data_IF_012560216524
#
_entry.id   IF_012560216524
#
_cell.length_a   1.000
_cell.length_b   1.000
_cell.length_c   1.000
_cell.angle_alpha   90.00
_cell.angle_beta   90.00
_cell.angle_gamma   90.00
#
_symmetry.space_group_name_H-M   'P 1'
#
loop_
_entity.id
_entity.type
_entity.pdbx_description
1 polymer ?
#
# COMPACT_ATOMS: atom_id res chain seq x y z
N UNK A 1 12.27 -28.51 32.66
CA UNK A 1 11.62 -28.59 31.09
C UNK A 1 10.64 -27.63 30.45
N UNK A 2 12.40 -27.17 29.41
CA UNK A 2 12.33 -26.07 28.33
C UNK A 2 11.05 -25.40 27.74
N UNK A 3 9.79 -24.78 27.73
CA UNK A 3 8.46 -24.16 27.21
C UNK A 3 9.38 -23.73 25.81
N UNK A 4 8.77 -24.27 24.56
CA UNK A 4 8.53 -24.44 23.26
C UNK A 4 7.87 -23.50 23.22
N UNK A 5 8.74 -22.19 22.83
CA UNK A 5 7.88 -21.13 22.23
C UNK A 5 6.88 -21.06 20.67
N UNK A 6 5.69 -21.47 21.01
CA UNK A 6 5.00 -21.50 20.30
C UNK A 6 4.19 -20.49 19.14
N UNK A 7 4.22 -19.75 17.96
CA UNK A 7 4.23 -18.80 17.49
C UNK A 7 2.95 -18.14 18.29
N UNK A 8 1.77 -19.06 18.35
CA UNK A 8 1.12 -18.59 19.55
C UNK A 8 1.13 -17.54 20.82
N UNK A 9 2.09 -18.53 20.99
CA UNK A 9 2.80 -17.49 22.41
C UNK A 9 3.79 -16.26 22.09
N UNK A 10 3.96 -16.38 20.72
CA UNK A 10 4.82 -15.15 20.33
C UNK A 10 4.11 -13.74 19.83
N UNK A 11 2.72 -14.33 19.56
CA UNK A 11 1.19 -13.38 19.34
C UNK A 11 1.01 -13.23 20.01
N UNK A 12 0.43 -13.60 20.86
CA UNK A 12 -0.09 -13.46 22.39
C UNK A 12 1.32 -11.87 23.09
N UNK A 13 2.09 -12.84 23.09
CA UNK A 13 3.19 -11.27 24.06
C UNK A 13 2.99 -9.90 22.60
N UNK A 14 3.01 -9.99 21.23
CA UNK A 14 3.21 -9.14 20.33
C UNK A 14 1.61 -8.15 20.95
N UNK A 15 0.69 -8.80 20.54
CA UNK A 15 -0.78 -7.93 21.46
C UNK A 15 -0.68 -7.94 22.50
N UNK A 16 -0.35 -8.55 23.44
CA UNK A 16 -0.35 -7.67 24.83
C UNK A 16 0.65 -6.53 24.96
N UNK A 17 1.69 -6.27 24.27
CA UNK A 17 1.98 -4.93 24.47
C UNK A 17 1.51 -3.86 23.65
N UNK A 18 1.16 -4.25 22.10
CA UNK A 18 0.21 -3.31 21.55
C UNK A 18 -0.96 -2.80 22.45
N UNK A 19 -1.86 -3.56 22.60
CA UNK A 19 -3.08 -3.85 23.64
C UNK A 19 -2.71 -2.85 25.29
N UNK A 20 -1.45 -2.75 25.37
CA UNK A 20 -1.04 -2.06 26.69
C UNK A 20 -0.71 -0.37 26.17
N UNK A 21 -0.27 -0.08 24.75
CA UNK A 21 -0.27 1.51 24.46
C UNK A 21 -1.51 1.65 24.06
N UNK A 22 -2.10 0.83 23.20
CA UNK A 22 -4.05 1.36 22.95
C UNK A 22 -4.45 1.79 23.80
N UNK A 23 -4.67 0.85 25.32
CA UNK A 23 -5.57 1.48 26.34
C UNK A 23 -4.66 2.50 26.80
N UNK A 24 -3.47 2.86 26.88
CA UNK A 24 -2.93 3.67 27.50
C UNK A 24 -3.69 5.40 26.65
N UNK A 25 -3.54 5.29 25.51
CA UNK A 25 -4.50 6.25 24.16
C UNK A 25 -5.97 6.15 24.46
N UNK A 26 -6.80 5.51 24.70
CA UNK A 26 -8.19 5.69 24.98
C UNK A 26 -8.68 6.70 26.17
N UNK A 27 -7.85 5.80 27.26
CA UNK A 27 -8.10 6.80 28.60
C UNK A 27 -7.39 8.44 28.41
N UNK A 28 -6.05 8.36 28.16
CA UNK A 28 -5.90 9.65 27.60
C UNK A 28 -7.10 10.70 27.07
N UNK A 29 -7.62 9.97 26.08
CA UNK A 29 -8.82 10.30 25.16
C UNK A 29 -9.88 10.77 26.06
N UNK A 30 -10.50 9.61 27.02
CA UNK A 30 -11.34 9.69 27.53
C UNK A 30 -11.12 11.12 28.52
N UNK A 31 -10.55 11.06 29.36
CA UNK A 31 -9.92 12.48 30.22
C UNK A 31 -10.01 13.45 29.91
N UNK A 32 -10.36 13.98 28.30
CA UNK A 32 -10.59 14.90 27.51
C UNK A 32 -11.74 14.93 27.34
N UNK A 33 -12.50 13.72 27.32
CA UNK A 33 -13.73 14.11 26.94
C UNK A 33 -14.87 14.35 28.48
N UNK A 34 -14.48 14.10 29.68
CA UNK A 34 -15.06 14.30 31.13
C UNK A 34 -14.95 15.96 31.19
N UNK A 35 -14.14 16.55 30.30
CA UNK A 35 -14.52 18.22 30.53
C UNK A 35 -14.95 19.29 30.21
N UNK A 36 -16.56 18.30 29.64
CA UNK A 36 -17.69 19.30 28.83
C UNK A 36 -18.90 19.09 29.43
N UNK A 37 -19.48 19.76 30.28
CA UNK A 37 -20.74 20.00 30.94
C UNK A 37 -21.30 20.02 30.37
N UNK A 38 -22.76 19.42 29.80
CA UNK A 38 -23.67 20.00 29.26
C UNK A 38 -25.09 20.80 30.51
N UNK A 39 -25.69 21.67 30.36
CA UNK A 39 -26.74 22.32 30.88
C UNK A 39 -27.95 21.76 30.72
N UNK A 40 -29.40 21.67 30.75
CA UNK A 40 -30.34 20.85 30.40
C UNK A 40 -31.21 21.70 30.12
N UNK A 41 -32.29 21.57 28.99
CA UNK A 41 -33.98 22.26 28.60
C UNK A 41 -34.20 22.77 27.59
N UNK A 42 -34.50 22.10 26.35
CA UNK A 42 -36.25 22.70 25.73
C UNK A 42 -36.40 21.57 24.40
N UNK A 43 -36.72 20.54 24.76
CA UNK A 43 -36.96 19.60 23.90
C UNK A 43 -38.62 19.57 22.98
N UNK A 44 -38.99 19.87 22.27
CA UNK A 44 -40.11 19.06 21.65
C UNK A 44 -39.98 19.56 20.22
N UNK A 45 -39.51 20.72 19.96
CA UNK A 45 -39.77 21.31 17.99
C UNK A 45 -38.26 20.82 17.17
N UNK A 46 -37.27 20.87 18.11
CA UNK A 46 -35.54 20.95 16.84
C UNK A 46 -35.65 19.71 17.05
N UNK A 47 -36.25 18.75 17.08
CA UNK A 47 -35.78 16.75 17.46
C UNK A 47 -35.97 16.48 15.16
N UNK A 48 -36.58 17.14 14.86
CA UNK A 48 -36.67 16.30 13.64
C UNK A 48 -35.75 16.82 12.52
N UNK A 49 -34.97 18.28 12.70
CA UNK A 49 -34.06 19.10 11.50
C UNK A 49 -32.59 18.36 12.37
N UNK A 50 -32.74 18.25 13.54
CA UNK A 50 -31.29 17.51 14.07
C UNK A 50 -31.14 16.40 13.79
N UNK A 51 -32.32 15.54 13.78
CA UNK A 51 -31.76 13.94 13.03
C UNK A 51 -31.76 13.95 11.80
N UNK A 52 -31.93 15.09 11.17
CA UNK A 52 -31.90 14.91 9.90
C UNK A 52 -30.45 15.47 9.52
N UNK A 53 -29.72 16.06 10.64
CA UNK A 53 -28.50 16.69 10.27
C UNK A 53 -27.48 15.74 10.97
N UNK A 54 -27.70 15.00 12.12
CA UNK A 54 -27.16 14.14 12.76
C UNK A 54 -26.74 12.58 12.06
N UNK A 55 -27.74 12.73 11.16
CA UNK A 55 -27.69 11.13 9.91
C UNK A 55 -26.47 12.00 8.77
N UNK A 56 -26.84 12.97 8.30
CA UNK A 56 -26.20 13.48 7.42
C UNK A 56 -24.73 13.59 7.65
N UNK A 57 -24.73 14.01 9.01
CA UNK A 57 -22.83 13.73 9.67
C UNK A 57 -22.10 12.50 10.13
N UNK A 58 -22.74 11.47 10.64
CA UNK A 58 -22.98 10.22 10.38
C UNK A 58 -21.89 9.39 9.18
N UNK A 59 -23.04 10.11 7.80
CA UNK A 59 -22.86 9.26 6.47
C UNK A 59 -21.91 10.53 6.28
N UNK A 60 -21.22 11.20 6.23
CA UNK A 60 -20.25 11.56 5.87
C UNK A 60 -18.65 11.51 5.40
N UNK A 61 -17.99 11.53 4.27
CA UNK A 61 -16.85 11.04 4.04
C UNK A 61 -15.79 11.22 5.40
N UNK A 62 -15.90 12.00 5.88
CA UNK A 62 -15.20 12.72 7.05
C UNK A 62 -15.57 11.15 8.07
N UNK A 63 -16.58 11.34 8.40
CA UNK A 63 -16.71 10.23 9.60
C UNK A 63 -16.77 8.57 8.95
N UNK A 64 -16.84 8.40 7.69
CA UNK A 64 -16.77 6.86 7.05
C UNK A 64 -14.91 6.85 7.20
N UNK A 65 -14.03 7.54 6.72
CA UNK A 65 -12.64 7.53 7.19
C UNK A 65 -12.19 7.44 8.42
N UNK A 66 -12.84 7.76 9.52
CA UNK A 66 -12.37 7.97 11.23
C UNK A 66 -13.39 6.26 11.20
N UNK A 67 -14.02 5.33 11.01
CA UNK A 67 -14.50 4.53 11.35
C UNK A 67 -13.30 3.73 10.41
N UNK A 68 -12.89 3.85 9.10
CA UNK A 68 -12.02 3.02 8.71
C UNK A 68 -10.39 3.08 9.53
N UNK A 69 -10.17 3.90 10.52
CA UNK A 69 -9.07 3.69 11.08
C UNK A 69 -8.86 3.49 12.16
N UNK A 70 -10.54 2.73 12.65
CA UNK A 70 -10.30 1.74 14.28
C UNK A 70 -10.05 0.49 13.64
N UNK A 71 -9.92 0.05 12.37
CA UNK A 71 -9.54 -1.24 11.68
C UNK A 71 -8.06 -1.52 11.84
N UNK A 72 -7.71 -2.57 12.19
CA UNK A 72 -6.20 -2.78 12.33
C UNK A 72 -5.60 -4.91 11.79
N UNK A 73 -4.74 -4.72 11.41
CA UNK A 73 -4.47 -5.73 11.03
C UNK A 73 -4.66 -7.69 12.08
N UNK A 74 -4.48 -6.74 13.05
CA UNK A 74 -3.91 -7.51 14.38
C UNK A 74 -6.14 -7.54 15.50
N UNK A 75 -6.84 -6.70 14.95
CA UNK A 75 -7.70 -6.42 15.43
C UNK A 75 -9.02 -7.09 14.30
N UNK A 76 -8.91 -7.01 13.03
CA UNK A 76 -9.88 -7.59 11.84
C UNK A 76 -8.69 -8.27 10.66
N UNK A 77 -8.56 -9.63 11.79
CA UNK A 77 -7.08 -10.20 10.86
C UNK A 77 -7.84 -11.63 9.79
N UNK A 78 -7.12 -11.80 8.61
CA UNK A 78 -7.42 -13.06 7.79
C UNK A 78 -9.19 -12.96 7.35
N UNK A 79 -9.41 -11.44 7.12
CA UNK A 79 -10.98 -11.08 6.42
C UNK A 79 -10.94 -11.04 4.82
N UNK A 80 -11.83 -12.17 4.09
CA UNK A 80 -11.88 -11.87 2.96
C UNK A 80 -12.30 -10.72 2.34
N UNK A 81 -12.01 -10.06 1.40
CA UNK A 81 -12.19 -8.79 0.47
C UNK A 81 -13.75 -8.25 0.52
N UNK A 82 -15.29 -9.12 0.96
CA UNK A 82 -16.55 -8.85 1.01
C UNK A 82 -16.68 -8.72 2.62
N UNK A 83 -15.47 -8.83 3.24
CA UNK A 83 -15.30 -8.47 4.42
C UNK A 83 -14.39 -7.15 4.80
N UNK A 84 -14.00 -6.56 3.83
CA UNK A 84 -12.91 -5.21 4.11
C UNK A 84 -13.60 -4.57 5.05
N UNK A 85 -12.58 -3.61 5.59
CA UNK A 85 -12.54 -2.43 6.28
C UNK A 85 -13.64 -1.61 5.48
N UNK A 86 -13.34 -1.45 4.64
CA UNK A 86 -13.90 -0.13 3.43
C UNK A 86 -15.76 -0.80 3.81
N UNK A 87 -15.95 -2.25 3.58
CA UNK A 87 -17.21 -2.56 3.55
C UNK A 87 -17.91 -2.49 4.86
N UNK A 88 -17.19 -2.64 5.76
CA UNK A 88 -17.63 -2.94 7.50
C UNK A 88 -17.72 -0.91 7.64
N UNK A 89 -17.04 -0.23 7.29
CA UNK A 89 -17.27 1.45 7.66
C UNK A 89 -18.46 1.86 6.37
N UNK A 90 -18.60 1.43 5.64
CA UNK A 90 -19.77 2.18 4.30
C UNK A 90 -21.18 1.66 5.41
N UNK A 91 -21.52 0.23 5.75
CA UNK A 91 -22.31 0.00 6.76
C UNK A 91 -22.34 0.40 8.47
N UNK A 92 -21.66 1.34 8.62
CA UNK A 92 -21.63 2.17 9.58
C UNK A 92 -20.72 1.10 10.67
N UNK A 93 -19.92 0.68 10.70
CA UNK A 93 -19.49 -0.57 11.67
C UNK A 93 -18.57 -0.08 12.02
N UNK A 94 -17.71 0.43 13.21
CA UNK A 94 -16.25 0.27 13.72
C UNK A 94 -15.77 -0.74 14.50
N UNK A 95 -14.63 -1.02 14.05
CA UNK A 95 -13.58 -2.01 15.04
C UNK A 95 -13.57 -1.72 16.32
N UNK A 96 -14.30 -2.01 17.13
CA UNK A 96 -14.17 -1.94 18.57
C UNK A 96 -13.39 -3.20 19.72
N UNK A 97 -13.05 -3.95 19.19
CA UNK A 97 -12.27 -5.16 20.29
C UNK A 97 -11.87 -6.00 18.47
N UNK A 98 -11.15 -6.55 18.79
CA UNK A 98 -10.59 -8.39 18.18
C UNK A 98 -11.65 -9.04 17.70
N UNK A 99 -12.23 -8.88 16.52
CA UNK A 99 -13.44 -9.14 15.74
C UNK A 99 -14.49 -9.13 16.18
N UNK A 100 -14.63 -8.04 16.41
CA UNK A 100 -16.21 -7.14 17.30
C UNK A 100 -16.28 -5.70 16.53
N UNK A 101 -17.22 -5.52 15.86
CA UNK A 101 -17.85 -4.36 14.96
C UNK A 101 -18.75 -3.61 16.31
N UNK A 102 -18.88 -2.25 16.54
CA UNK A 102 -20.09 -1.46 16.98
C UNK A 102 -20.59 -0.62 15.69
N UNK A 103 -21.89 -0.58 15.86
CA UNK A 103 -22.24 0.05 14.86
C UNK A 103 -22.63 1.57 15.07
N UNK A 104 -21.64 2.59 14.38
CA UNK A 104 -21.78 4.47 15.12
C UNK A 104 -23.21 4.69 15.46
N UNK A 105 -24.30 4.37 14.44
CA UNK A 105 -25.66 4.42 14.34
C UNK A 105 -26.73 4.26 15.60
N UNK A 106 -26.39 2.87 15.94
CA UNK A 106 -27.57 2.64 16.44
C UNK A 106 -26.61 1.81 17.56
N UNK A 107 -25.67 1.19 17.87
CA UNK A 107 -24.64 1.00 18.95
C UNK A 107 -24.84 -0.32 19.09
N UNK A 108 -25.74 -1.40 18.20
CA UNK A 108 -25.68 -2.54 17.94
C UNK A 108 -23.78 -3.24 17.45
N UNK A 109 -23.84 -4.57 18.03
CA UNK A 109 -22.80 -5.05 18.29
C UNK A 109 -22.38 -6.28 17.69
N UNK A 110 -21.81 -6.92 16.58
CA UNK A 110 -21.61 -7.82 15.76
C UNK A 110 -20.40 -8.52 15.51
N UNK A 111 -20.67 -9.59 16.15
CA UNK A 111 -19.05 -10.51 16.12
C UNK A 111 -18.93 -11.03 14.76
N UNK A 112 -17.16 -10.68 14.37
CA UNK A 112 -16.84 -11.16 12.87
C UNK A 112 -16.17 -12.50 12.92
N UNK A 113 -16.15 -12.81 14.41
CA UNK A 113 -14.93 -14.28 13.88
C UNK A 113 -15.04 -15.11 12.87
N UNK A 114 -14.15 -15.51 12.54
CA UNK A 114 -14.74 -16.81 10.82
C UNK A 114 -13.69 -18.00 11.90
N UNK A 115 -14.08 -19.53 11.39
CA UNK A 115 -13.42 -20.20 11.53
C UNK A 115 -11.75 -20.08 11.26
N UNK A 116 -11.16 -20.91 11.65
CA UNK A 116 -9.17 -21.31 10.90
C UNK A 116 -9.64 -21.98 9.98
N UNK A 117 -9.22 -21.20 8.83
CA UNK A 117 -8.84 -22.63 7.08
C UNK A 117 -8.11 -23.26 7.25
N UNK A 118 -8.64 -24.13 7.98
CA UNK A 118 -8.50 -25.37 7.85
C UNK A 118 -9.80 -26.14 6.85
N UNK A 119 -10.48 -25.87 7.41
CA UNK A 119 -11.77 -26.18 7.18
C UNK A 119 -12.70 -25.02 6.04
N UNK A 120 -12.49 -25.52 4.34
CA UNK A 120 -12.64 -24.38 3.39
C UNK A 120 -14.17 -24.20 3.33
N UNK A 121 -15.26 -25.07 3.52
CA UNK A 121 -16.21 -24.97 3.42
C UNK A 121 -17.55 -24.57 4.91
N UNK A 122 -16.80 -24.38 6.01
CA UNK A 122 -17.41 -23.74 7.32
C UNK A 122 -16.71 -22.69 7.32
N UNK A 123 -15.45 -21.87 6.36
CA UNK A 123 -15.03 -20.54 6.64
C UNK A 123 -15.46 -20.09 5.67
N UNK A 124 -16.53 -20.83 4.77
CA UNK A 124 -16.74 -19.81 3.37
C UNK A 124 -18.51 -19.75 4.24
N UNK A 125 -18.83 -20.75 4.34
CA UNK A 125 -20.44 -20.29 5.07
C UNK A 125 -20.38 -19.44 6.38
N UNK A 126 -19.78 -19.39 7.28
CA UNK A 126 -19.68 -18.34 7.92
C UNK A 126 -18.75 -16.95 7.43
N UNK A 127 -18.05 -16.81 6.55
CA UNK A 127 -17.86 -15.34 5.75
C UNK A 127 -19.23 -14.65 5.13
N UNK A 128 -19.84 -15.70 4.23
CA UNK A 128 -21.05 -15.40 3.92
C UNK A 128 -22.42 -15.07 4.91
N UNK A 129 -22.17 -15.98 6.13
CA UNK A 129 -23.05 -15.31 7.21
C UNK A 129 -22.58 -13.56 7.54
N UNK A 130 -21.51 -13.78 7.72
CA UNK A 130 -21.59 -12.59 8.43
C UNK A 130 -21.34 -11.44 7.53
N UNK A 131 -21.13 -11.65 6.06
CA UNK A 131 -21.63 -10.76 4.73
C UNK A 131 -22.35 -9.95 5.20
N UNK A 132 -23.91 -11.06 5.27
CA UNK A 132 -25.51 -10.51 5.36
C UNK A 132 -25.31 -9.81 6.45
N UNK A 133 -24.61 -10.67 7.50
CA UNK A 133 -24.62 -9.43 9.00
C UNK A 133 -24.45 -8.39 9.29
N UNK A 134 -23.38 -8.23 8.27
CA UNK A 134 -22.50 -6.33 7.72
C UNK A 134 -24.04 -5.72 7.53
N UNK A 135 -24.84 -6.17 6.73
CA UNK A 135 -25.89 -5.38 5.85
C UNK A 135 -27.34 -5.22 6.89
N UNK A 136 -27.43 -6.63 7.70
CA UNK A 136 -28.92 -6.75 7.99
C UNK A 136 -28.85 -6.54 9.76
N UNK A 137 -27.95 -6.80 10.62
CA UNK A 137 -27.72 -6.90 12.18
C UNK A 137 -27.34 -5.35 12.58
N UNK A 138 -28.56 -4.56 12.44
CA UNK A 138 -28.61 -3.07 12.44
C UNK A 138 -29.69 -2.91 13.71
N UNK A 139 -29.82 -2.19 14.72
CA UNK A 139 -31.17 -1.92 15.37
C UNK A 139 -32.39 -1.45 14.30
N UNK A 140 -33.48 -1.60 14.83
CA UNK A 140 -34.92 -0.77 13.87
C UNK A 140 -34.63 0.46 13.32
N UNK A 141 -34.50 0.73 12.79
CA UNK A 141 -34.59 2.45 12.36
C UNK A 141 -32.96 2.82 11.97
N UNK A 142 -32.38 2.20 12.08
CA UNK A 142 -30.83 2.78 11.92
C UNK A 142 -30.50 3.05 10.90
N UNK A 143 -29.69 4.12 10.72
CA UNK A 143 -29.59 5.38 9.36
C UNK A 143 -28.80 4.37 8.70
N UNK A 144 -27.98 3.47 9.07
CA UNK A 144 -27.01 2.78 8.17
C UNK A 144 -27.79 1.37 7.96
N UNK A 145 -28.39 1.27 7.98
CA UNK A 145 -29.68 -0.80 8.15
C UNK A 145 -30.47 -0.21 6.28
N UNK A 146 -30.46 1.03 6.38
CA UNK A 146 -31.46 1.81 5.51
C UNK A 146 -30.74 2.63 4.41
N UNK A 147 -29.98 3.39 4.91
CA UNK A 147 -29.25 4.29 4.10
C UNK A 147 -27.47 3.86 4.44
N UNK A 148 -26.82 3.31 3.72
CA UNK A 148 -25.21 2.73 3.83
C UNK A 148 -24.95 4.39 3.50
N UNK A 149 -23.62 3.80 3.48
CA UNK A 149 -22.50 5.54 2.93
C UNK A 149 -22.79 5.24 1.25
N UNK A 150 -21.98 6.01 0.80
CA UNK A 150 -22.19 6.32 -0.53
C UNK A 150 -21.21 4.87 -1.11
N UNK A 151 -21.30 4.17 -2.18
CA UNK A 151 -20.36 3.26 -2.58
C UNK A 151 -18.73 3.55 -3.54
N UNK A 152 -18.93 5.03 -3.55
CA UNK A 152 -17.92 5.89 -3.79
C UNK A 152 -16.74 6.54 -2.94
N UNK A 153 -17.09 6.18 -1.99
CA UNK A 153 -16.20 6.36 -0.50
C UNK A 153 -15.25 4.85 -0.63
N UNK A 154 -15.70 3.74 -0.88
CA UNK A 154 -14.85 2.54 -1.38
C UNK A 154 -13.95 2.37 -2.39
N UNK A 155 -13.84 3.35 -3.74
CA UNK A 155 -12.95 3.99 -4.46
C UNK A 155 -12.43 4.90 -4.78
N UNK A 156 -11.46 5.30 -5.16
CA UNK A 156 -10.62 5.79 -5.80
C UNK A 156 -10.98 7.22 -6.91
N UNK A 157 -11.16 8.07 -6.36
CA UNK A 157 -12.47 9.27 -7.37
C UNK A 157 -11.44 9.84 -8.14
N UNK A 158 -10.97 8.96 -9.67
CA UNK A 158 -9.96 9.26 -10.54
C UNK A 158 -10.78 10.44 -11.36
N UNK A 159 -11.82 10.49 -11.48
CA UNK A 159 -12.48 11.89 -12.10
C UNK A 159 -12.64 12.91 -12.00
N UNK A 160 -12.50 13.19 -10.33
CA UNK A 160 -12.44 14.68 -9.39
C UNK A 160 -11.22 14.93 -9.50
N UNK A 161 -10.53 15.19 -10.73
CA UNK A 161 -8.60 15.64 -10.71
C UNK A 161 -8.58 16.75 -9.54
N UNK A 162 -9.38 17.34 -8.93
CA UNK A 162 -8.93 18.90 -8.01
C UNK A 162 -9.22 18.30 -7.01
N UNK A 163 -10.00 17.36 -6.25
CA UNK A 163 -9.69 16.09 -5.04
C UNK A 163 -8.83 15.99 -5.10
N UNK A 164 -8.75 14.88 -5.97
CA UNK A 164 -7.40 13.80 -6.46
C UNK A 164 -5.99 14.47 -6.15
N UNK A 165 -5.97 15.43 -6.75
CA UNK A 165 -4.72 16.27 -6.63
C UNK A 165 -4.25 17.10 -5.38
N UNK A 166 -5.19 17.70 -4.68
CA UNK A 166 -4.86 17.90 -3.36
C UNK A 166 -4.75 16.95 -2.41
N UNK A 167 -5.24 15.46 -2.86
CA UNK A 167 -4.81 14.76 -1.82
C UNK A 167 -3.83 14.34 -2.33
N UNK A 168 -3.01 13.66 -3.40
CA UNK A 168 -1.72 14.44 -3.50
C UNK A 168 -0.83 14.60 -3.20
N UNK A 169 -1.30 15.98 -3.07
CA UNK A 169 -0.13 16.53 -2.22
C UNK A 169 -0.22 16.52 -0.28
N UNK A 170 -1.54 16.67 0.15
CA UNK A 170 -1.52 16.09 1.34
C UNK A 170 -0.76 14.74 1.55
N UNK A 171 -0.47 13.83 0.70
CA UNK A 171 0.44 12.48 1.04
C UNK A 171 1.85 12.85 0.40
N UNK A 172 2.13 13.39 -0.51
CA UNK A 172 3.05 13.99 -0.73
C UNK A 172 3.94 15.07 0.15
N UNK A 173 3.35 15.66 1.10
CA UNK A 173 3.44 16.86 2.06
C UNK A 173 3.98 16.07 3.22
N UNK A 174 2.73 14.57 3.71
CA UNK A 174 3.26 14.05 4.82
C UNK A 174 4.68 12.93 4.55
N UNK A 175 4.93 12.95 3.72
CA UNK A 175 5.81 11.84 2.66
C UNK A 175 7.29 12.50 3.09
N UNK A 176 7.55 13.66 2.74
CA UNK A 176 8.38 14.54 2.38
C UNK A 176 9.24 14.36 3.66
N UNK A 177 8.26 14.82 4.94
CA UNK A 177 8.92 14.98 6.42
C UNK A 177 10.08 13.67 6.71
N UNK A 178 9.75 12.10 5.91
CA UNK A 178 9.72 11.61 6.02
C UNK A 178 11.46 10.81 5.27
N UNK A 179 11.45 11.36 3.96
CA UNK A 179 12.19 11.16 2.83
C UNK A 179 13.02 10.39 3.20
N UNK A 180 14.15 10.90 3.70
CA UNK A 180 15.37 10.37 4.28
C UNK A 180 15.49 9.06 4.65
N UNK A 181 13.81 8.55 5.25
CA UNK A 181 14.78 7.04 6.04
C UNK A 181 13.55 6.23 4.52
N UNK A 182 12.81 6.40 3.86
CA UNK A 182 12.06 5.75 3.19
C UNK A 182 13.39 4.77 2.42
N UNK A 183 12.23 3.27 2.12
CA UNK A 183 13.11 2.17 1.88
C UNK A 183 13.24 2.56 0.45
N UNK A 184 14.44 1.60 0.04
CA UNK A 184 14.81 1.16 -1.55
C UNK A 184 13.46 0.54 -2.11
N UNK A 185 13.13 1.61 -3.02
CA UNK A 185 11.31 0.92 -4.18
C UNK A 185 11.95 -0.47 -4.59
N UNK A 186 11.62 -1.58 -4.66
CA UNK A 186 10.75 -1.82 -6.10
C UNK A 186 10.22 -1.63 -7.29
N UNK A 187 10.65 -1.28 -8.55
CA UNK A 187 10.29 -0.55 -9.46
C UNK A 187 9.86 -1.23 -10.44
N UNK A 188 9.98 -2.68 -10.96
CA UNK A 188 10.45 -3.53 -11.82
C UNK A 188 8.76 -3.25 -12.58
N UNK A 189 8.12 -3.75 -11.92
CA UNK A 189 6.74 -3.56 -12.42
C UNK A 189 5.86 -2.61 -13.08
N UNK A 190 6.60 -1.12 -12.45
CA UNK A 190 6.28 0.05 -12.56
C UNK A 190 6.71 0.50 -14.25
N UNK A 191 8.03 -0.11 -14.02
CA UNK A 191 8.97 0.36 -15.48
C UNK A 191 8.83 -0.54 -16.23
N UNK A 192 7.87 -1.60 -16.37
CA UNK A 192 7.65 -2.39 -17.07
C UNK A 192 6.10 -1.73 -18.17
N UNK A 193 5.49 -0.97 -17.25
CA UNK A 193 4.03 0.05 -17.43
C UNK A 193 4.94 0.96 -17.86
N UNK A 194 6.21 1.30 -18.24
CA UNK A 194 6.58 2.85 -18.86
C UNK A 194 6.65 3.89 -17.65
N UNK A 195 6.41 3.51 -16.13
CA UNK A 195 6.76 4.53 -15.45
C UNK A 195 8.66 5.00 -14.94
N UNK A 196 8.86 6.09 -15.22
CA UNK A 196 10.11 6.37 -14.46
C UNK A 196 10.11 7.67 -13.20
N UNK A 197 10.64 6.93 -12.65
CA UNK A 197 10.71 7.80 -10.93
C UNK A 197 11.05 8.69 -11.09
N UNK A 198 12.24 8.83 -11.90
CA UNK A 198 12.97 10.69 -12.05
C UNK A 198 12.21 11.36 -13.27
N UNK A 199 11.33 11.03 -13.77
CA UNK A 199 10.02 11.68 -14.61
C UNK A 199 9.18 12.34 -13.56
N UNK A 200 8.63 11.16 -12.67
CA UNK A 200 7.59 11.25 -11.92
C UNK A 200 8.08 12.45 -10.58
N UNK A 201 9.39 12.11 -10.15
CA UNK A 201 10.28 13.20 -9.45
C UNK A 201 9.85 15.04 -10.24
N UNK A 202 10.38 15.01 -11.24
CA UNK A 202 10.84 16.43 -12.17
C UNK A 202 9.10 16.88 -12.31
N UNK A 203 8.38 16.09 -12.46
CA UNK A 203 6.85 16.16 -12.97
C UNK A 203 6.65 17.07 -11.92
N UNK A 204 6.61 16.09 -10.55
CA UNK A 204 6.07 16.98 -9.16
C UNK A 204 6.22 17.97 -8.75
N UNK A 205 8.03 18.24 -9.31
CA UNK A 205 8.72 19.67 -8.66
C UNK A 205 8.30 20.75 -10.16
N UNK A 206 7.83 20.35 -11.21
CA UNK A 206 7.74 21.67 -12.29
C UNK A 206 6.11 21.88 -11.95
N UNK A 207 5.20 20.63 -11.52
CA UNK A 207 3.61 21.30 -12.15
C UNK A 207 2.71 20.88 -10.54
N UNK A 208 2.87 20.32 -9.82
CA UNK A 208 2.08 19.80 -8.18
C UNK A 208 2.46 20.45 -7.17
N UNK A 209 4.02 20.39 -6.74
CA UNK A 209 5.20 21.40 -5.72
C UNK A 209 5.85 21.56 -5.63
N UNK A 210 6.48 23.08 -6.52
CA UNK A 210 7.15 23.41 -6.85
C UNK A 210 8.04 24.36 -6.06
N UNK A 211 7.63 24.34 -4.74
CA UNK A 211 8.26 25.15 -3.45
C UNK A 211 8.43 24.28 -2.59
N UNK A 212 8.27 22.56 -2.48
CA UNK A 212 9.05 21.55 -1.85
C UNK A 212 9.88 20.75 -2.77
N UNK A 213 11.20 19.92 -2.22
CA UNK A 213 11.78 19.12 -2.32
C UNK A 213 11.19 17.81 -1.97
N UNK A 214 10.41 17.10 -2.89
CA UNK A 214 10.36 15.74 -2.62
C UNK A 214 10.74 14.69 -3.27
N UNK A 215 11.06 13.69 -2.85
CA UNK A 215 12.45 13.20 -3.69
C UNK A 215 11.52 12.05 -4.34
N UNK A 216 11.69 11.25 -5.52
CA UNK A 216 11.46 10.50 -6.38
C UNK A 216 10.32 9.59 -6.00
N UNK A 217 10.96 8.77 -4.96
CA UNK A 217 10.42 7.58 -4.20
C UNK A 217 9.56 7.91 -3.22
N UNK A 218 9.22 9.60 -2.50
CA UNK A 218 8.38 9.77 -1.53
C UNK A 218 7.27 10.13 -3.09
N UNK A 219 7.19 10.77 -4.38
CA UNK A 219 6.66 10.56 -4.95
C UNK A 219 5.86 9.30 -6.05
N UNK A 220 6.55 8.58 -6.44
CA UNK A 220 6.26 7.43 -6.34
C UNK A 220 5.29 6.70 -5.33
N UNK A 221 5.22 6.56 -4.18
CA UNK A 221 4.94 6.21 -2.75
C UNK A 221 3.19 7.11 -3.20
N UNK A 222 3.82 8.46 -3.55
CA UNK A 222 2.67 9.01 -3.55
C UNK A 222 1.34 8.59 -4.40
N UNK A 223 1.67 8.42 -5.54
CA UNK A 223 0.83 7.98 -6.72
C UNK A 223 0.60 6.91 -6.38
N UNK A 224 0.78 5.54 -5.81
CA UNK A 224 0.40 4.57 -5.71
C UNK A 224 -0.47 4.39 -4.37
N UNK A 225 -0.65 5.77 -3.27
CA UNK A 225 -1.92 5.73 -2.44
C UNK A 225 -1.34 5.64 -1.30
N UNK A 226 0.10 5.65 -0.68
CA UNK A 226 1.24 5.70 0.19
C UNK A 226 0.85 6.88 0.83
N UNK A 227 0.92 6.91 2.09
CA UNK A 227 1.23 8.17 3.16
C UNK A 227 2.22 7.45 4.18
N UNK A 228 2.66 8.50 5.52
CA UNK A 228 3.32 8.18 6.94
C UNK A 228 2.36 8.34 7.99
N UNK A 229 2.20 7.91 9.08
CA UNK A 229 1.83 7.72 10.08
C UNK A 229 1.88 9.31 10.38
N UNK A 230 0.63 9.83 11.54
CA UNK A 230 0.75 11.30 12.04
C UNK A 230 1.51 11.24 13.20
N UNK A 231 1.21 9.61 14.01
CA UNK A 231 1.41 9.30 15.56
C UNK A 231 2.79 8.69 15.27
N UNK A 232 3.41 8.05 14.19
CA UNK A 232 4.68 7.14 14.45
C UNK A 232 5.52 7.19 13.00
N UNK A 233 6.84 7.99 13.65
CA UNK A 233 7.81 8.36 12.35
C UNK A 233 8.33 6.74 12.04
N UNK A 234 8.07 6.51 10.86
CA UNK A 234 8.62 5.47 10.60
C UNK A 234 7.51 4.04 10.01
N UNK A 235 6.07 4.67 10.09
CA UNK A 235 5.57 3.92 9.32
C UNK A 235 4.30 4.32 7.87
N UNK A 236 4.77 3.61 7.31
CA UNK A 236 3.54 3.78 5.97
C UNK A 236 2.30 3.42 6.25
N UNK A 237 1.39 3.90 5.44
CA UNK A 237 0.23 3.30 5.58
C UNK A 237 -0.37 4.06 4.51
N UNK A 238 -1.65 2.99 4.08
CA UNK A 238 -2.59 3.19 3.17
C UNK A 238 -3.85 3.55 3.49
N UNK A 239 -4.71 4.47 3.76
CA UNK A 239 -5.76 4.68 4.32
C UNK A 239 -7.07 3.94 3.84
N UNK A 240 -7.26 3.71 2.79
CA UNK A 240 -8.00 3.30 1.54
C UNK A 240 -7.74 1.43 2.52
N UNK A 241 -6.93 1.13 2.21
CA UNK A 241 -6.86 -0.74 2.60
C UNK A 241 -6.57 -0.87 4.59
N UNK A 242 -6.27 0.07 5.06
CA UNK A 242 -5.82 -0.10 6.19
C UNK A 242 -4.47 -0.47 6.60
N UNK A 243 -3.88 -0.50 5.54
CA UNK A 243 -2.36 -1.12 5.58
C UNK A 243 -1.59 -0.45 6.38
N UNK A 244 -0.83 -0.79 7.85
CA UNK A 244 0.04 -0.22 7.61
C UNK A 244 1.86 -0.96 8.15
N UNK A 245 2.98 -0.33 7.79
CA UNK A 245 4.15 -1.10 7.80
C UNK A 245 5.33 -0.29 8.00
N UNK A 246 5.64 -0.99 8.93
CA UNK A 246 7.34 -0.14 9.26
C UNK A 246 8.27 -0.36 8.47
N UNK A 247 9.04 1.02 8.51
CA UNK A 247 10.36 1.35 7.56
C UNK A 247 11.17 0.59 7.89
N UNK A 248 11.43 -0.11 9.06
CA UNK A 248 12.64 -1.15 9.23
C UNK A 248 12.46 -2.72 8.47
N UNK A 249 11.34 -2.90 8.10
CA UNK A 249 11.16 -4.40 7.12
C UNK A 249 11.90 -4.19 5.80
N UNK A 250 12.64 -3.03 5.75
CA UNK A 250 12.91 -2.74 4.15
C UNK A 250 14.20 -2.15 4.11
N UNK A 251 15.06 -2.42 2.95
CA UNK A 251 16.17 -1.54 3.37
C UNK A 251 15.76 -0.46 2.42
N UNK A 252 16.76 0.39 3.25
CA UNK A 252 16.65 2.01 3.11
C UNK A 252 17.66 2.15 2.11
N UNK A 253 17.54 3.42 1.43
CA UNK A 253 19.28 3.89 0.39
C UNK A 253 19.93 4.42 1.77
N UNK A 254 20.16 4.71 2.44
CA UNK A 254 21.29 4.92 3.14
C UNK A 254 22.08 3.92 4.19
N UNK A 255 21.88 2.42 3.46
CA UNK A 255 22.37 1.73 4.37
C UNK A 255 23.71 0.40 3.56
N UNK A 256 24.85 2.07 4.04
CA UNK A 256 25.99 1.28 3.36
C UNK A 256 26.63 1.22 5.09
N UNK A 257 27.33 0.16 5.04
CA UNK A 257 27.96 -0.47 6.12
C UNK A 257 28.59 0.58 7.12
N UNK A 258 27.97 0.36 8.26
CA UNK A 258 28.64 0.62 9.59
C UNK A 258 27.79 0.06 10.99
N UNK A 259 27.74 -0.85 11.05
CA UNK A 259 27.13 -1.60 12.12
C UNK A 259 28.33 -1.89 12.95
N UNK A 260 28.56 -0.66 13.83
CA UNK A 260 29.47 -0.38 14.75
C UNK A 260 28.45 -0.71 15.84
N UNK A 261 28.81 -2.38 17.02
CA UNK A 261 28.95 -3.07 17.50
C UNK A 261 29.01 -1.75 18.67
N UNK A 262 28.09 -1.37 19.67
CA UNK A 262 28.46 -0.70 20.93
C UNK A 262 28.81 -2.35 21.30
N UNK A 263 30.04 -2.40 22.23
CA UNK A 263 30.12 -2.88 22.86
C UNK A 263 30.07 -2.18 24.52
N UNK A 264 28.63 -2.19 25.39
CA UNK A 264 29.03 -1.81 26.53
C UNK A 264 29.62 -2.92 27.45
N UNK A 265 30.34 -2.38 28.23
CA UNK A 265 31.22 -3.48 29.41
C UNK A 265 30.42 -4.03 29.83
N UNK A 266 30.21 -5.42 30.67
CA UNK A 266 30.08 -5.82 31.78
C UNK A 266 31.59 -6.62 32.23
N UNK A 267 31.97 -6.49 33.59
CA UNK A 267 33.11 -6.71 34.00
C UNK A 267 32.58 -7.94 34.70
N UNK A 268 33.39 -9.27 34.58
CA UNK A 268 33.89 -9.69 35.54
C UNK A 268 32.93 -10.69 36.70
N UNK A 269 32.75 -11.71 36.83
CA UNK A 269 32.38 -12.50 38.13
C UNK A 269 32.84 -14.16 37.85
N UNK A 270 33.82 -14.59 38.24
CA UNK A 270 33.98 -15.60 38.14
C UNK A 270 32.62 -16.55 38.87
N UNK A 271 32.64 -18.28 38.18
CA UNK A 271 32.04 -18.96 39.22
C UNK A 271 31.93 -20.12 37.99
N UNK A 272 32.60 -21.27 38.12
CA UNK A 272 32.85 -22.77 37.92
C UNK A 272 31.66 -23.36 37.85
N UNK A 273 31.10 -24.17 37.02
CA UNK A 273 30.29 -24.96 36.73
C UNK A 273 29.98 -25.89 34.96
N UNK A 274 30.50 -27.23 35.53
CA UNK A 274 31.11 -27.89 33.90
C UNK A 274 29.49 -28.31 33.58
N UNK A 275 28.62 -27.53 33.20
CA UNK A 275 27.94 -28.38 32.36
C UNK A 275 28.17 -28.17 30.90
N UNK A 276 27.24 -29.38 29.71
CA UNK A 276 27.82 -29.81 28.44
C UNK A 276 27.24 -28.82 27.45
N UNK A 277 28.80 -27.87 27.30
CA UNK A 277 28.49 -26.77 25.73
C UNK A 277 27.58 -27.27 24.37
N UNK A 278 26.30 -26.88 25.04
CA UNK A 278 25.87 -27.17 23.66
C UNK A 278 26.43 -25.45 22.93
N UNK A 279 26.62 -25.71 21.35
CA UNK A 279 27.37 -25.00 20.60
C UNK A 279 25.92 -24.01 20.33
N UNK A 280 25.29 -22.86 20.69
CA UNK A 280 24.53 -21.89 19.66
C UNK A 280 25.24 -21.72 18.79
N UNK A 281 24.97 -22.44 17.35
CA UNK A 281 25.19 -21.26 16.18
C UNK A 281 24.88 -20.48 16.33
N UNK A 282 25.28 -19.61 16.44
CA UNK A 282 24.80 -17.99 16.49
C UNK A 282 25.03 -17.78 14.90
N UNK A 283 23.27 -18.43 14.37
CA UNK A 283 23.18 -17.89 13.00
C UNK A 283 22.69 -16.26 12.68
N UNK A 284 24.18 -16.01 12.32
CA UNK A 284 24.61 -14.43 11.95
C UNK A 284 24.03 -14.98 10.27
N UNK A 285 22.21 -14.63 10.10
CA UNK A 285 21.61 -14.20 9.01
C UNK A 285 20.99 -12.81 8.92
N UNK A 286 21.82 -12.28 9.02
CA UNK A 286 21.14 -10.41 9.16
C UNK A 286 20.43 -10.92 7.93
N UNK A 287 19.09 -10.16 7.74
CA UNK A 287 18.34 -10.91 6.54
C UNK A 287 18.71 -9.88 5.76
N UNK A 288 18.63 -10.39 4.37
CA UNK A 288 18.66 -9.14 3.54
C UNK A 288 17.96 -8.80 3.55
N UNK A 289 17.38 -7.47 3.46
CA UNK A 289 15.89 -6.79 3.64
C UNK A 289 15.74 -6.64 2.23
N UNK A 290 14.54 -6.88 2.18
CA UNK A 290 13.90 -6.49 0.56
C UNK A 290 13.81 -5.16 0.21
N UNK A 291 13.80 -5.14 -1.06
CA UNK A 291 13.64 -3.81 -1.31
C UNK A 291 11.18 -3.76 -1.36
N UNK A 292 11.06 -2.45 -0.85
CA UNK A 292 9.60 -1.85 -0.77
C UNK A 292 8.50 -2.19 -1.88
N UNK A 293 7.61 -3.10 -2.47
CA UNK A 293 6.93 -2.45 -3.46
C UNK A 293 6.15 -2.16 -3.47
N UNK A 294 5.71 -0.67 -4.58
CA UNK A 294 4.54 0.42 -4.04
C UNK A 294 3.58 -0.24 -4.77
N UNK A 295 3.24 -1.26 -4.84
CA UNK A 295 1.99 -1.52 -5.54
C UNK A 295 1.37 -3.16 -4.71
N UNK A 296 2.38 -3.86 -4.73
CA UNK A 296 1.99 -5.49 -3.96
C UNK A 296 1.85 -4.96 -2.36
N UNK A 297 2.48 -4.53 -1.87
CA UNK A 297 2.26 -4.26 -0.23
C UNK A 297 0.95 -3.31 0.60
N UNK A 298 0.06 -3.64 -0.75
CA UNK A 298 -1.41 -3.18 -0.45
C UNK A 298 -2.11 -4.03 -0.10
N UNK A 299 -2.97 -4.49 0.77
CA UNK A 299 -4.03 -5.86 0.55
C UNK A 299 -4.72 -5.63 -0.51
N UNK A 300 -5.27 -6.73 -0.72
CA UNK A 300 -5.53 -7.29 -1.98
C UNK A 300 -6.82 -6.44 -2.41
N UNK A 301 -8.05 -5.93 -1.64
CA UNK A 301 -8.99 -5.21 -1.67
C UNK A 301 -8.59 -3.84 -1.42
N UNK A 302 -7.59 -3.60 -1.61
CA UNK A 302 -7.06 -1.71 -1.70
C UNK A 302 -7.40 -1.13 -2.75
N UNK A 303 -8.75 -0.54 -2.67
CA UNK A 303 -9.25 0.68 -4.09
C UNK A 303 -8.66 1.41 -4.84
N UNK A 304 -6.66 1.21 -4.71
CA UNK A 304 -5.82 1.90 -5.62
C UNK A 304 -4.89 0.58 -6.05
N UNK A 305 -5.27 -0.76 -6.05
CA UNK A 305 -4.65 -1.48 -6.78
C UNK A 305 -5.97 -2.31 -7.59
N UNK A 306 -7.09 -1.92 -7.35
CA UNK A 306 -8.12 -2.82 -7.59
C UNK A 306 -8.53 -2.23 -9.30
N UNK A 307 -9.36 -2.47 -10.29
CA UNK A 307 -9.34 -1.93 -12.01
C UNK A 307 -10.61 -1.04 -11.30
N UNK A 308 -10.10 -0.24 -12.00
CA UNK A 308 -10.88 1.23 -12.35
C UNK A 308 -11.90 0.89 -13.71
N UNK A 309 -12.86 1.29 -14.23
CA UNK A 309 -13.83 1.27 -15.05
C UNK A 309 -13.22 2.59 -16.06
N UNK A 310 -12.96 2.44 -16.93
CA UNK A 310 -12.67 3.76 -17.65
C UNK A 310 -14.18 4.03 -18.51
N UNK A 311 -14.54 5.34 -18.22
CA UNK A 311 -15.57 5.70 -18.61
C UNK A 311 -15.24 6.34 -20.20
N UNK A 312 -15.88 6.07 -21.64
CA UNK A 312 -15.54 6.66 -22.58
C UNK A 312 -16.69 7.64 -22.72
N UNK A 313 -16.22 9.03 -22.10
CA UNK A 313 -17.28 9.82 -22.92
C UNK A 313 -15.81 11.13 -22.84
N UNK A 314 -15.00 11.86 -24.03
CA UNK A 314 -14.83 12.67 -24.33
C UNK A 314 -13.56 12.66 -25.82
N UNK A 315 -14.53 11.85 -26.75
CA UNK A 315 -13.87 12.80 -28.04
C UNK A 315 -14.57 12.78 -29.05
N UNK A 316 -15.38 13.68 -28.75
CA UNK A 316 -16.25 14.61 -30.37
C UNK A 316 -16.13 16.04 -30.35
N UNK A 317 -15.03 15.68 -30.88
CA UNK A 317 -14.90 17.23 -31.58
C UNK A 317 -16.47 17.50 -32.54
N UNK A 318 -17.15 18.46 -32.45
CA UNK A 318 -18.19 19.02 -33.32
C UNK A 318 -17.57 19.27 -34.39
N UNK A 319 -18.19 18.90 -35.24
CA UNK A 319 -18.01 19.40 -36.97
C UNK A 319 -19.36 19.06 -37.43
N UNK A 320 -20.13 20.64 -37.15
CA UNK A 320 -21.27 20.92 -38.07
C UNK A 320 -21.21 19.76 -39.43
N UNK A 321 -22.27 19.19 -40.13
CA UNK A 321 -22.75 19.71 -41.51
C UNK A 321 -24.36 19.05 -41.46
N UNK A 322 -24.90 19.70 -42.38
CA UNK A 322 -26.48 19.74 -42.59
C UNK A 322 -26.98 18.75 -43.94
N UNK A 323 -27.76 18.13 -43.53
CA UNK A 323 -28.34 16.96 -44.52
C UNK A 323 -28.97 16.85 -45.67
N UNK A 324 -28.79 15.87 -46.69
CA UNK A 324 -28.69 16.09 -47.75
C UNK A 324 -29.20 14.04 -47.86
N UNK A 325 -30.15 13.90 -48.87
CA UNK A 325 -31.26 12.63 -48.66
C UNK A 325 -30.34 12.27 -49.84
N UNK A 326 -30.49 10.53 -49.53
CA UNK A 326 -30.61 9.31 -50.71
C UNK A 326 -30.20 8.52 -50.64
N UNK A 327 -30.74 7.15 -50.97
CA UNK A 327 -30.19 5.49 -51.52
C UNK A 327 -29.27 4.72 -51.01
N UNK A 328 -29.98 3.33 -50.91
CA UNK A 328 -29.80 2.34 -50.42
C UNK A 328 -28.72 2.05 -50.97
N UNK A 329 -27.32 1.45 -50.84
CA UNK A 329 -26.68 -0.01 -51.29
C UNK A 329 -26.10 -0.86 -50.21
N UNK A 330 -26.69 -2.40 -50.12
CA UNK A 330 -25.63 -3.07 -49.04
C UNK A 330 -24.32 -2.98 -49.63
N UNK A 331 -23.46 -3.20 -48.73
CA UNK A 331 -22.21 -4.17 -48.27
C UNK A 331 -21.79 -4.02 -47.11
N UNK A 332 -22.33 -5.26 -46.91
CA UNK A 332 -22.03 -6.44 -45.83
C UNK A 332 -20.31 -6.37 -45.33
N UNK A 333 -19.61 -6.79 -44.43
CA UNK A 333 -18.27 -7.18 -44.14
C UNK A 333 -17.38 -6.24 -44.39
N UNK A 334 -17.13 -5.01 -43.14
CA UNK A 334 -16.46 -4.90 -42.46
C UNK A 334 -16.19 -4.04 -40.81
N UNK A 335 -17.28 -4.48 -40.49
CA UNK A 335 -17.07 -4.54 -38.71
C UNK A 335 -16.37 -5.48 -38.26
N UNK A 336 -14.84 -4.96 -38.45
CA UNK A 336 -14.07 -5.88 -38.28
C UNK A 336 -13.51 -5.13 -36.45
N UNK A 337 -14.26 -5.94 -35.68
CA UNK A 337 -13.76 -5.89 -34.05
C UNK A 337 -12.73 -4.58 -33.82
N UNK A 338 -13.66 -3.35 -33.82
CA UNK A 338 -13.07 -2.10 -32.70
C UNK A 338 -14.13 -2.07 -31.67
N UNK A 339 -14.73 -3.09 -30.86
CA UNK A 339 -14.61 -3.07 -29.68
C UNK A 339 -13.71 -3.79 -28.87
N UNK A 340 -12.43 -3.05 -29.18
CA UNK A 340 -11.41 -3.62 -28.47
C UNK A 340 -11.54 -3.50 -26.92
N UNK A 341 -11.38 -4.67 -26.17
CA UNK A 341 -11.31 -4.70 -24.97
C UNK A 341 -11.54 -3.32 -23.80
N UNK A 342 -12.63 -2.92 -22.99
CA UNK A 342 -12.45 -2.13 -21.70
C UNK A 342 -11.60 -2.38 -21.51
N UNK A 343 -10.09 -1.82 -21.65
CA UNK A 343 -8.62 -2.53 -20.64
C UNK A 343 -9.21 -1.98 -19.51
N UNK A 344 -9.64 -2.38 -18.18
CA UNK A 344 -9.18 -1.75 -16.90
C UNK A 344 -8.37 -1.52 -16.35
N UNK A 345 -7.50 -0.78 -15.87
CA UNK A 345 -6.33 0.52 -15.64
C UNK A 345 -6.79 -0.08 -14.09
N UNK A 346 -5.74 -0.41 -12.85
CA UNK A 346 -5.75 0.16 -12.14
C UNK A 346 -5.83 1.55 -11.72
N UNK A 347 -6.65 1.29 -10.58
CA UNK A 347 -6.89 2.87 -9.77
C UNK A 347 -5.77 3.68 -10.09
N UNK A 348 -4.77 3.35 -9.31
CA UNK A 348 -3.78 4.25 -9.67
C UNK A 348 -3.15 4.58 -10.53
N UNK A 349 -2.92 3.83 -11.66
CA UNK A 349 -2.77 4.51 -12.87
C UNK A 349 -3.65 5.34 -13.67
N UNK A 350 -4.91 4.87 -13.32
CA UNK A 350 -6.11 6.15 -14.10
C UNK A 350 -5.71 7.29 -13.22
N UNK A 351 -5.29 7.39 -11.88
CA UNK A 351 -5.21 8.70 -10.84
C UNK A 351 -3.90 9.39 -11.46
N UNK A 352 -2.26 8.72 -11.48
CA UNK A 352 -1.74 9.05 -11.80
C UNK A 352 -1.73 9.57 -13.59
N UNK A 353 -2.24 9.07 -14.57
CA UNK A 353 -2.79 9.90 -15.90
C UNK A 353 -3.79 11.18 -15.63
N UNK A 354 -4.77 10.76 -14.85
CA UNK A 354 -5.24 11.94 -14.11
C UNK A 354 -4.75 13.62 -13.85
N UNK A 355 -3.95 12.95 -12.85
CA UNK A 355 -2.86 14.05 -12.08
C UNK A 355 -1.74 14.85 -12.98
N UNK A 356 -1.30 13.17 -13.58
CA UNK A 356 -0.29 13.55 -14.61
C UNK A 356 -0.54 13.07 -15.49
N UNK A 357 -0.53 13.70 -16.71
CA UNK A 357 -1.08 13.62 -18.46
C UNK A 357 0.53 13.02 -18.73
N UNK A 358 0.48 12.52 -19.73
CA UNK A 358 1.79 12.10 -20.02
C UNK A 358 3.33 11.30 -19.39
N UNK A 359 3.16 11.33 -18.44
CA UNK A 359 3.92 10.38 -17.42
C UNK A 359 3.84 9.12 -17.73
N UNK A 360 3.19 8.52 -18.22
CA UNK A 360 3.58 6.95 -18.68
C UNK A 360 3.08 6.63 -19.85
N UNK A 361 3.11 7.70 -21.01
CA UNK A 361 2.40 6.83 -22.45
C UNK A 361 3.46 6.65 -23.10
N UNK A 362 4.70 6.05 -22.88
CA UNK A 362 5.61 5.74 -23.61
C UNK A 362 6.54 6.57 -24.25
N UNK A 363 7.60 7.46 -23.72
CA UNK A 363 9.01 7.45 -24.42
C UNK A 363 9.25 6.99 -25.85
N UNK A 364 8.22 7.95 -26.58
CA UNK A 364 8.88 7.65 -28.13
C UNK A 364 9.58 9.17 -28.47
N UNK A 365 10.17 9.85 -27.73
CA UNK A 365 10.82 11.24 -27.54
C UNK A 365 12.40 11.21 -27.34
N UNK A 366 12.49 11.04 -26.15
CA UNK A 366 13.66 11.10 -25.48
C UNK A 366 14.18 10.19 -24.62
N UNK A 367 14.11 9.56 -23.72
CA UNK A 367 14.71 8.49 -23.43
C UNK A 367 15.17 7.02 -23.88
N UNK A 368 14.25 6.64 -25.07
CA UNK A 368 14.62 5.44 -26.21
C UNK A 368 15.53 6.09 -26.37
N UNK A 369 15.97 7.43 -27.27
CA UNK A 369 16.90 8.12 -27.87
C UNK A 369 18.13 8.58 -26.95
N UNK A 370 18.07 8.62 -26.11
CA UNK A 370 19.27 8.67 -24.43
C UNK A 370 19.59 7.10 -23.84
N UNK A 371 18.68 5.88 -24.50
CA UNK A 371 19.36 4.54 -24.36
C UNK A 371 20.52 4.86 -25.40
N UNK A 372 19.98 5.13 -26.77
CA UNK A 372 21.14 4.94 -27.75
C UNK A 372 22.18 5.91 -27.81
N UNK A 373 22.39 6.73 -27.45
CA UNK A 373 23.53 8.19 -27.54
C UNK A 373 24.97 7.18 -27.41
N UNK A 374 25.44 8.13 -27.79
CA UNK A 374 27.27 6.94 -28.54
C UNK A 374 27.49 7.65 -26.85
N UNK A 375 27.22 8.76 -25.75
CA UNK A 375 27.51 9.21 -24.84
C UNK A 375 27.28 8.16 -23.47
N UNK A 376 26.17 7.43 -23.70
CA UNK A 376 25.91 6.11 -22.66
C UNK A 376 26.40 5.00 -22.99
N UNK A 377 26.53 4.94 -24.62
CA UNK A 377 27.36 3.60 -24.59
C UNK A 377 28.79 3.77 -23.92
N UNK A 378 29.52 4.64 -24.51
CA UNK A 378 30.62 5.68 -24.27
C UNK A 378 31.02 5.25 -22.56
N UNK A 379 30.10 5.74 -21.31
CA UNK A 379 30.02 5.45 -20.30
C UNK A 379 29.72 3.63 -19.48
N UNK A 380 29.07 3.50 -20.38
CA UNK A 380 29.18 1.78 -20.39
C UNK A 380 30.15 0.50 -20.56
N UNK A 381 31.12 1.11 -21.75
CA UNK A 381 32.61 0.71 -22.11
C UNK A 381 33.09 0.83 -20.99
N UNK A 382 33.28 2.60 -20.39
CA UNK A 382 34.01 3.04 -19.37
C UNK A 382 33.91 2.19 -17.99
N UNK A 383 33.10 1.81 -17.51
CA UNK A 383 32.30 0.73 -16.32
C UNK A 383 32.91 -0.66 -16.35
N UNK A 384 32.33 -1.32 -18.01
CA UNK A 384 33.19 -1.95 -17.73
C UNK A 384 34.36 -2.56 -17.90
N UNK A 385 35.30 -1.18 -18.43
CA UNK A 385 36.83 -1.49 -18.34
C UNK A 385 37.51 -1.02 -17.53
N UNK A 386 36.38 -0.52 -15.91
CA UNK A 386 37.03 -0.30 -14.33
C UNK A 386 36.51 -1.57 -13.81
N UNK A 387 35.30 -2.00 -14.40
CA UNK A 387 35.99 -3.36 -13.24
C UNK A 387 36.20 -4.95 -13.93
N UNK A 388 37.02 -4.65 -15.52
CA UNK A 388 37.94 -5.41 -15.78
C UNK A 388 39.25 -5.33 -14.93
N UNK A 389 39.42 -3.63 -14.78
CA UNK A 389 40.92 -3.47 -14.00
C UNK A 389 40.31 -3.57 -12.39
N UNK A 390 39.22 -3.78 -11.85
CA UNK A 390 39.05 -4.02 -10.05
C UNK A 390 39.30 -5.92 -10.01
N UNK A 391 39.04 -6.30 -10.94
CA UNK A 391 39.28 -7.82 -10.27
C UNK A 391 40.83 -8.54 -10.05
N UNK A 392 41.15 -8.83 -8.45
CA UNK A 392 42.05 -9.26 -8.29
C UNK A 392 41.61 -10.75 -8.67
N UNK A 393 42.95 -10.99 -9.86
CA UNK A 393 42.90 -13.08 -10.03
C UNK A 393 43.00 -13.66 -8.90
N UNK A 394 42.12 -14.23 -8.34
CA UNK A 394 42.59 -15.36 -7.33
C UNK A 394 42.86 -16.74 -8.55
N UNK A 395 44.02 -16.77 -8.06
CA UNK A 395 44.74 -17.77 -8.08
C UNK A 395 44.32 -19.19 -7.37
N UNK A 396 43.47 -20.11 -8.35
CA UNK A 396 43.48 -21.32 -8.10
C UNK A 396 44.35 -22.27 -8.57
N UNK A 397 45.18 -22.44 -7.17
CA UNK A 397 46.21 -23.63 -7.01
C UNK A 397 45.46 -25.24 -7.14
N UNK A 398 45.23 -25.96 -8.65
CA UNK A 398 45.54 -27.43 -7.54
C UNK A 398 45.70 -28.06 -8.65
N UNK A 399 47.48 -28.92 -8.48
CA UNK A 399 47.45 -29.91 -9.38
C UNK A 399 46.55 -31.29 -9.78
N UNK A 400 47.14 -31.99 -10.71
CA UNK A 400 47.75 -32.80 -10.83
C UNK A 400 47.97 -33.51 -11.98
N UNK A 401 48.84 -33.53 -13.02
CA UNK A 401 49.06 -34.96 -13.89
C UNK A 401 48.29 -35.21 -14.84
N UNK A 402 48.87 -34.93 -16.66
CA UNK A 402 49.34 -36.11 -17.05
C UNK A 402 49.89 -35.16 -18.38
N UNK A 403 51.37 -35.74 -18.66
CA UNK A 403 51.87 -36.55 -19.95
C UNK A 403 51.84 -34.71 -20.97
N UNK A 404 52.57 -34.67 -21.70
CA UNK A 404 53.76 -33.94 -21.93
C UNK A 404 53.76 -35.16 -23.35
N UNK A 405 53.51 -34.84 -24.67
CA UNK A 405 53.66 -34.57 -26.43
C UNK A 405 53.91 -33.73 -26.94
N UNK A 406 54.91 -33.49 -27.74
CA UNK A 406 55.59 -32.50 -28.56
C UNK A 406 55.16 -32.32 -29.56
N UNK A 407 55.53 -31.33 -30.20
CA UNK A 407 55.01 -30.61 -31.94
C UNK A 407 55.75 -31.21 -32.60
N UNK A 408 54.78 -31.85 -33.88
CA UNK A 408 55.48 -32.24 -34.90
C UNK A 408 55.50 -30.54 -35.79
N UNK A 409 56.64 -30.73 -36.40
CA UNK A 409 56.62 -29.83 -37.69
C UNK A 409 56.22 -30.28 -39.16
N UNK A 410 55.65 -29.74 -40.19
CA UNK A 410 55.14 -29.71 -41.57
C UNK A 410 56.76 -30.38 -42.06
N UNK A 411 56.78 -31.46 -42.76
CA UNK A 411 57.79 -31.69 -43.84
C UNK A 411 57.66 -30.81 -44.52
N UNK A 412 58.96 -30.54 -45.02
CA UNK A 412 59.06 -29.89 -46.68
C UNK A 412 61.23 -30.75 -46.80
#
# INVERSE_FOLDING_TARGET
>A
MASIVTPEKIRNVLSSFLLKHERAENELVKLRAATSDPRPDTEASIAEDTKSSKSAVLRSHKSFLKRLETFSASTWFSKPAELSPLICARYGWENVDFDMLQCVGCKTFLCGRLPMSGDSEDYNQCAEKLKKNIVASHERFCVFGTFPCSEEFCHVQVEDVVSLSASFCERASALSKIQDKLPTLNLQYLEDLGYDEGQAGAYCKRHLMPDKDISPSAVTLTFTGWTCSSTSAGILMCVMCCRKIGLWNFASSGANFNAEVSSEDESSISDEDQGPKRKRQKITLSPIKESFNPVEEHNIWCPWIQHHKVSSRSSSSSVYSSPSSSSESSTRDAQTNASALLQKIPAYIAALKSIAPGLMDNNTGLAAGMKKSPMTEGLRCFRRALETWSSPKASSSNSSHQLQQSPTTPVS
#
